data_IF_570488765795
#
_entry.id   IF_570488765795
#
_cell.length_a   1.000
_cell.length_b   1.000
_cell.length_c   1.000
_cell.angle_alpha   90.00
_cell.angle_beta   90.00
_cell.angle_gamma   90.00
#
_symmetry.space_group_name_H-M   'P 1'
#
loop_
_entity.id
_entity.type
_entity.pdbx_description
1 polymer ?
#
# COMPACT_ATOMS: atom_id res chain seq x y z
N UNK A 1 -20.67 6.96 5.31
CA UNK A 1 -20.23 5.88 5.01
C UNK A 1 -20.37 5.23 6.59
N UNK A 2 -20.56 3.69 6.51
CA UNK A 2 -21.12 3.01 7.30
C UNK A 2 -20.35 1.46 7.47
N UNK A 3 -20.07 0.71 8.17
CA UNK A 3 -19.68 -1.03 7.69
C UNK A 3 -17.95 -0.94 7.46
N UNK A 4 -17.61 -1.80 7.34
CA UNK A 4 -15.88 -2.14 7.15
C UNK A 4 -15.85 -2.06 5.97
N UNK A 5 -14.36 -1.78 5.11
CA UNK A 5 -13.96 -2.64 4.15
C UNK A 5 -12.74 -3.58 3.84
N UNK A 6 -12.70 -4.66 3.71
CA UNK A 6 -11.60 -5.39 3.69
C UNK A 6 -10.51 -5.87 2.85
N UNK A 7 -9.64 -5.48 3.46
CA UNK A 7 -8.67 -6.76 2.12
C UNK A 7 -7.97 -7.46 3.10
N UNK A 8 -7.22 -8.49 2.37
CA UNK A 8 -6.55 -9.70 3.18
C UNK A 8 -5.64 -9.03 4.16
N UNK A 9 -4.50 -8.05 4.11
CA UNK A 9 -3.59 -7.36 4.90
C UNK A 9 -4.23 -5.90 5.65
N UNK A 10 -5.30 -5.38 5.37
CA UNK A 10 -6.09 -4.20 5.92
C UNK A 10 -7.38 -4.47 5.94
N UNK A 11 -8.07 -4.09 7.04
CA UNK A 11 -9.04 -3.77 7.22
C UNK A 11 -9.32 -1.71 7.49
N UNK A 12 -10.14 -1.63 6.69
CA UNK A 12 -10.56 -0.23 7.20
C UNK A 12 -12.17 -0.27 7.63
N UNK A 13 -12.31 0.54 9.19
CA UNK A 13 -13.62 0.60 9.91
C UNK A 13 -13.74 2.28 9.70
N UNK A 14 -14.76 2.15 8.96
CA UNK A 14 -15.99 3.67 8.83
C UNK A 14 -16.64 3.96 9.72
N UNK A 15 -17.00 3.31 10.92
CA UNK A 15 -17.53 3.79 12.01
C UNK A 15 -16.66 4.18 12.98
N UNK A 16 -15.37 3.61 13.47
CA UNK A 16 -13.84 4.26 14.16
C UNK A 16 -13.29 5.22 13.55
N UNK A 17 -13.20 4.84 12.23
CA UNK A 17 -12.54 5.89 11.44
C UNK A 17 -11.32 5.78 11.24
N UNK A 18 -10.88 4.41 11.67
CA UNK A 18 -9.54 3.78 11.66
C UNK A 18 -9.28 2.37 10.79
N UNK A 19 -7.95 2.32 9.95
CA UNK A 19 -7.86 1.23 9.69
C UNK A 19 -6.64 0.01 10.27
N UNK A 20 -6.60 -0.92 10.08
CA UNK A 20 -6.15 -1.99 11.28
C UNK A 20 -4.91 -2.54 9.52
N UNK A 21 -3.86 -2.83 10.13
CA UNK A 21 -2.76 -3.51 9.17
C UNK A 21 -2.35 -5.08 10.24
N UNK A 22 -2.39 -5.78 9.12
CA UNK A 22 -2.42 -7.34 9.40
C UNK A 22 -0.90 -8.12 8.78
N UNK A 23 -0.73 -7.05 7.69
CA UNK A 23 0.85 -7.48 7.44
C UNK A 23 1.85 -6.38 7.08
N UNK A 24 2.96 -5.80 7.56
CA UNK A 24 3.78 -4.83 7.17
C UNK A 24 3.97 -3.98 8.50
N UNK A 25 3.37 -2.65 8.69
CA UNK A 25 3.50 -1.94 10.05
C UNK A 25 2.21 -2.40 10.66
N UNK A 26 2.67 -3.23 11.81
CA UNK A 26 0.86 -3.80 12.22
C UNK A 26 0.60 -3.10 13.09
N UNK A 27 -0.82 -2.42 13.74
CA UNK A 27 -1.15 -1.92 14.21
C UNK A 27 -2.59 -1.11 13.46
N UNK A 28 -3.54 -0.63 14.62
CA UNK A 28 -4.30 0.27 14.17
C UNK A 28 -4.01 1.86 14.31
N UNK A 29 -4.32 2.81 13.22
CA UNK A 29 -4.19 3.80 12.81
C UNK A 29 -5.04 4.74 12.37
N UNK A 30 -5.31 6.07 13.51
CA UNK A 30 -6.57 6.72 12.48
C UNK A 30 -6.27 7.30 11.40
N UNK A 31 -7.63 7.54 10.81
CA UNK A 31 -8.05 8.04 9.21
C UNK A 31 -7.39 9.51 9.13
N UNK A 32 -7.74 10.97 10.08
CA UNK A 32 -7.07 11.61 10.33
C UNK A 32 -5.87 11.97 10.09
N UNK A 33 -4.76 11.21 10.08
CA UNK A 33 -3.08 11.24 10.11
C UNK A 33 -3.28 11.14 9.07
N UNK A 34 -3.61 9.89 8.18
CA UNK A 34 -3.71 10.15 6.55
C UNK A 34 -3.31 11.27 5.63
N UNK A 35 -1.92 11.37 5.14
CA UNK A 35 -2.04 12.77 4.35
C UNK A 35 -1.70 12.27 2.70
N UNK A 36 -0.60 11.26 3.12
CA UNK A 36 -0.82 10.47 1.26
C UNK A 36 -0.74 9.00 1.13
N UNK A 37 -0.99 8.59 -0.03
CA UNK A 37 -0.43 6.77 -0.05
C UNK A 37 -0.48 6.63 -1.35
N UNK A 38 0.83 6.25 -1.41
CA UNK A 38 1.63 5.39 -2.81
C UNK A 38 1.29 3.95 -2.25
N UNK A 39 1.84 3.92 -4.20
CA UNK A 39 1.84 1.91 -4.27
C UNK A 39 3.37 2.11 -4.76
N UNK A 40 3.76 0.84 -3.83
CA UNK A 40 5.15 0.69 -4.46
C UNK A 40 5.36 -1.59 -4.63
N UNK A 41 6.32 -1.47 -5.27
CA UNK A 41 6.45 -2.93 -4.95
C UNK A 41 8.53 -3.04 -4.51
N UNK A 42 8.05 -4.10 -3.74
CA UNK A 42 9.19 -4.08 -3.00
C UNK A 42 9.92 -5.24 -3.31
N UNK A 43 11.50 -5.30 -3.37
CA UNK A 43 12.27 -6.40 -4.00
C UNK A 43 11.90 -7.44 -3.11
N UNK A 44 11.56 -8.32 -3.93
CA UNK A 44 11.72 -9.58 -3.12
C UNK A 44 12.91 -10.24 -2.11
N UNK A 45 13.51 -9.93 -2.63
CA UNK A 45 15.04 -10.29 -2.18
C UNK A 45 15.69 -9.66 -1.04
N UNK A 46 15.19 -8.17 -0.35
CA UNK A 46 15.19 -7.68 0.68
C UNK A 46 14.05 -7.54 2.14
N UNK A 47 12.64 -8.16 1.34
CA UNK A 47 11.81 -8.13 2.41
C UNK A 47 12.38 -9.11 3.58
N UNK A 48 12.29 -8.94 4.51
CA UNK A 48 12.47 -8.89 6.40
C UNK A 48 14.02 -8.74 6.47
N UNK A 49 14.62 -8.05 5.53
CA UNK A 49 16.14 -8.11 6.18
C UNK A 49 16.44 -6.10 6.40
N UNK A 50 15.37 -5.25 5.16
CA UNK A 50 15.50 -4.11 5.71
C UNK A 50 14.04 -3.60 6.19
N UNK A 51 14.13 -1.94 6.08
CA UNK A 51 12.58 -1.67 6.34
C UNK A 51 11.84 -1.93 5.07
N UNK A 52 10.39 -2.43 4.97
CA UNK A 52 9.76 -2.46 4.16
C UNK A 52 9.40 -1.09 3.24
N UNK A 53 9.87 -1.56 1.88
CA UNK A 53 9.81 -1.20 0.34
C UNK A 53 10.85 0.27 0.60
N UNK A 54 11.90 0.02 0.85
CA UNK A 54 13.32 0.70 1.34
C UNK A 54 13.77 0.49 -0.60
N UNK A 55 14.01 -0.90 -1.05
CA UNK A 55 13.88 -1.42 -1.97
C UNK A 55 13.18 -1.56 -3.02
N UNK A 56 12.51 -0.41 -3.80
CA UNK A 56 11.52 -0.59 -4.37
C UNK A 56 11.94 -0.73 -6.12
N UNK A 57 10.98 -1.45 -6.54
CA UNK A 57 11.43 -1.55 -8.21
C UNK A 57 10.56 -0.84 -8.76
N UNK A 58 10.93 0.53 -9.50
CA UNK A 58 10.12 0.88 -10.27
C UNK A 58 9.25 0.71 -11.84
N UNK A 59 8.07 1.13 -11.96
CA UNK A 59 7.11 0.78 -12.83
C UNK A 59 8.30 1.10 -14.67
N UNK A 60 8.94 1.78 -14.76
CA UNK A 60 9.79 2.11 -15.97
C UNK A 60 10.50 0.82 -16.39
N UNK A 61 11.54 0.57 -14.83
CA UNK A 61 12.40 -0.83 -15.25
C UNK A 61 11.77 -1.91 -15.49
N UNK A 62 10.40 -2.05 -15.79
CA UNK A 62 9.60 -3.15 -15.87
C UNK A 62 9.58 -3.75 -17.53
N UNK A 63 9.86 -2.77 -18.36
CA UNK A 63 10.18 -2.97 -19.37
C UNK A 63 11.78 -3.48 -20.07
N UNK A 64 12.53 -3.43 -18.73
CA UNK A 64 14.07 -4.27 -19.55
C UNK A 64 14.43 -5.53 -18.50
N UNK A 65 12.89 -5.59 -17.18
CA UNK A 65 12.62 -7.28 -16.60
C UNK A 65 12.36 -7.85 -17.49
N UNK A 66 11.91 -7.99 -18.53
CA UNK A 66 11.90 -9.31 -19.07
C UNK A 66 12.28 -9.96 -19.39
N UNK A 67 13.87 -9.81 -19.30
CA UNK A 67 15.31 -10.49 -19.25
C UNK A 67 15.73 -11.12 -17.81
N UNK A 68 14.47 -10.44 -16.68
CA UNK A 68 14.97 -10.59 -15.27
C UNK A 68 13.65 -10.86 -14.74
N UNK A 69 14.39 -12.71 -14.47
CA UNK A 69 13.10 -13.31 -13.36
C UNK A 69 13.11 -12.13 -11.66
N UNK A 70 12.42 -10.88 -11.66
CA UNK A 70 12.35 -10.06 -10.58
C UNK A 70 11.09 -10.70 -9.96
N UNK A 71 11.12 -10.96 -8.96
CA UNK A 71 9.97 -11.14 -7.62
C UNK A 71 10.03 -9.80 -7.04
N UNK A 72 8.46 -9.48 -7.24
CA UNK A 72 8.45 -8.31 -5.80
C UNK A 72 7.35 -8.78 -5.24
N UNK A 73 6.99 -7.76 -4.03
CA UNK A 73 5.96 -8.31 -3.45
C UNK A 73 4.90 -6.34 -3.27
N UNK A 74 3.61 -6.43 -3.70
CA UNK A 74 3.21 -5.39 -3.78
C UNK A 74 2.62 -4.88 -2.72
N UNK A 75 2.29 -3.76 -2.34
CA UNK A 75 1.81 -2.98 -1.08
C UNK A 75 1.95 -1.88 -1.56
N UNK A 76 1.29 -0.66 -0.18
CA UNK A 76 0.73 0.45 -0.13
C UNK A 76 1.19 1.03 1.33
N UNK A 77 2.18 2.35 0.90
CA UNK A 77 2.65 3.06 1.60
C UNK A 77 1.57 4.22 2.52
N UNK A 78 1.52 4.24 3.31
CA UNK A 78 1.02 5.72 3.96
C UNK A 78 1.95 6.50 4.56
N UNK A 79 1.69 7.85 3.85
CA UNK A 79 2.53 8.94 5.23
C UNK A 79 1.54 9.23 5.69
N UNK A 80 1.69 9.49 7.14
CA UNK A 80 1.08 10.04 8.39
C UNK A 80 1.62 11.68 8.83
N UNK A 81 0.60 12.00 9.30
CA UNK A 81 0.86 13.36 9.49
C UNK A 81 1.93 13.96 10.11
N UNK A 82 2.41 12.84 11.28
CA UNK A 82 4.02 12.96 11.94
C UNK A 82 5.55 12.23 11.31
N UNK A 83 4.91 12.49 10.04
CA UNK A 83 5.86 11.78 8.83
C UNK A 83 6.19 10.58 9.33
N UNK A 84 5.69 9.87 9.77
CA UNK A 84 6.02 8.79 9.55
C UNK A 84 5.50 8.03 8.32
N UNK A 85 6.25 6.78 8.05
CA UNK A 85 5.72 5.70 7.00
C UNK A 85 5.22 4.48 8.04
N UNK A 86 4.07 4.11 7.13
CA UNK A 86 2.96 2.65 7.81
C UNK A 86 3.10 2.13 6.11
N UNK A 87 3.50 0.74 6.30
CA UNK A 87 3.23 0.03 5.26
C UNK A 87 2.40 -1.16 5.23
N UNK A 88 2.07 -1.09 4.20
CA UNK A 88 0.76 -2.57 4.13
C UNK A 88 1.35 -3.24 2.78
N UNK A 89 1.93 -4.53 3.24
CA UNK A 89 2.20 -5.86 2.11
C UNK A 89 0.61 -6.52 1.61
N UNK A 90 0.66 -5.75 0.09
CA UNK A 90 -1.07 -6.46 -0.60
C UNK A 90 -0.89 -7.69 -0.84
N UNK A 91 0.28 -7.96 -1.32
CA UNK A 91 0.22 -9.20 -1.93
C UNK A 91 1.21 -10.15 -0.41
N UNK A 92 0.57 -11.18 -0.32
CA UNK A 92 1.51 -12.48 0.87
C UNK A 92 2.68 -13.20 0.75
N UNK A 93 2.80 -13.39 -0.74
CA UNK A 93 3.82 -14.36 -1.76
C UNK A 93 4.26 -13.23 -2.54
N UNK A 94 5.57 -13.58 -2.93
CA UNK A 94 6.44 -12.71 -3.57
C UNK A 94 5.77 -13.21 -5.62
N UNK A 95 5.51 -12.20 -6.27
CA UNK A 95 4.93 -12.44 -6.91
C UNK A 95 5.80 -12.27 -8.67
N UNK A 96 6.29 -12.85 -9.38
CA UNK A 96 6.83 -12.20 -10.76
C UNK A 96 6.21 -11.42 -11.40
N UNK A 97 6.48 -10.63 -11.81
CA UNK A 97 6.02 -9.47 -12.46
C UNK A 97 5.24 -9.74 -13.72
N UNK A 98 3.95 -9.09 -14.19
CA UNK A 98 3.43 -8.81 -15.26
C UNK A 98 3.05 -10.65 -15.66
N UNK A 99 2.74 -10.90 -14.45
CA UNK A 99 1.93 -12.21 -14.16
C UNK A 99 0.12 -11.98 -13.55
N UNK A 100 -0.69 -12.63 -13.80
CA UNK A 100 -2.08 -11.93 -13.61
C UNK A 100 -2.04 -11.76 -12.12
N UNK A 101 -1.51 -13.05 -11.07
CA UNK A 101 -1.36 -12.73 -9.51
C UNK A 101 -0.82 -11.32 -9.48
N UNK A 102 -0.16 -10.61 -10.40
CA UNK A 102 0.96 -9.30 -9.93
C UNK A 102 -0.30 -8.17 -10.21
N UNK A 103 -1.17 -8.84 -11.33
CA UNK A 103 -1.56 -7.50 -11.89
C UNK A 103 -3.50 -7.27 -11.02
N UNK A 104 -3.76 -8.61 -10.50
CA UNK A 104 -4.33 -8.46 -9.26
C UNK A 104 -4.19 -8.13 -7.85
N UNK A 105 -2.80 -7.67 -7.58
CA UNK A 105 -3.00 -7.27 -6.48
C UNK A 105 -2.37 -5.72 -6.34
N UNK A 106 -1.98 -5.58 -7.31
CA UNK A 106 -1.81 -3.93 -8.27
C UNK A 106 -3.11 -3.57 -7.94
N UNK A 107 -4.18 -4.33 -8.46
CA UNK A 107 -5.75 -3.72 -8.99
C UNK A 107 -6.07 -3.52 -7.00
N UNK A 108 -5.87 -4.82 -6.25
CA UNK A 108 -6.29 -4.38 -5.12
C UNK A 108 -5.70 -3.08 -4.57
N UNK A 109 -4.62 -2.67 -4.55
CA UNK A 109 -3.26 -1.45 -4.41
C UNK A 109 -4.00 -0.16 -4.45
N UNK A 110 -4.38 -0.48 -5.83
CA UNK A 110 -5.15 0.95 -6.23
C UNK A 110 -6.70 0.81 -5.30
N UNK A 111 -7.07 0.20 -5.58
CA UNK A 111 -8.47 0.25 -4.46
C UNK A 111 -8.53 0.72 -3.15
N UNK A 112 -7.23 0.44 -2.69
CA UNK A 112 -6.88 1.10 -1.22
C UNK A 112 -7.06 2.21 -1.52
N UNK A 113 -5.70 2.90 -2.43
CA UNK A 113 -5.47 4.06 -2.90
C UNK A 113 -6.32 4.80 -3.25
N UNK A 114 -7.39 4.13 -4.02
CA UNK A 114 -8.65 5.17 -4.40
C UNK A 114 -9.87 5.30 -2.89
N UNK A 115 -9.49 4.82 -2.20
CA UNK A 115 -10.38 4.68 -0.91
C UNK A 115 -9.20 5.77 -0.04
N UNK A 116 -8.44 5.54 0.45
CA UNK A 116 -7.23 6.69 1.39
C UNK A 116 -7.19 8.31 0.92
N UNK A 117 -7.51 8.10 -0.75
CA UNK A 117 -7.69 9.52 -1.55
C UNK A 117 -8.78 10.11 -1.02
N UNK A 118 -10.15 9.63 -0.64
CA UNK A 118 -11.58 10.18 -0.43
C UNK A 118 -11.26 10.09 1.09
N UNK A 119 -10.57 9.59 1.94
CA UNK A 119 -10.10 9.67 3.16
C UNK A 119 -9.59 10.82 3.58
N UNK A 120 -8.39 11.08 2.56
CA UNK A 120 -7.26 12.31 2.64
C UNK A 120 -8.59 13.65 2.57
N UNK A 121 -9.25 13.43 1.51
CA UNK A 121 -10.21 14.46 0.91
C UNK A 121 -10.93 15.18 1.99
N UNK A 122 -11.61 14.08 2.78
CA UNK A 122 -12.59 13.84 4.04
C UNK A 122 -12.12 14.68 4.77
N UNK A 123 -10.81 13.89 5.91
CA UNK A 123 -10.19 14.17 6.97
C UNK A 123 -9.18 15.69 6.74
N UNK A 124 -8.38 15.66 5.79
CA UNK A 124 -7.50 16.55 5.68
C UNK A 124 -7.32 17.43 4.02
N UNK A 125 -8.44 18.40 3.99
CA UNK A 125 -8.87 18.47 2.91
C UNK A 125 -7.79 19.90 2.16
N UNK A 126 -7.18 20.87 3.05
CA UNK A 126 -6.11 21.43 3.18
C UNK A 126 -4.53 20.67 1.90
N UNK A 127 -4.69 19.49 1.87
CA UNK A 127 -3.87 18.71 1.24
C UNK A 127 -4.13 17.95 -0.36
N UNK A 128 -5.50 18.11 -0.48
CA UNK A 128 -6.22 17.23 -1.27
C UNK A 128 -6.09 18.57 -3.02
N UNK A 129 -5.84 19.91 -2.63
CA UNK A 129 -5.77 21.02 -3.78
C UNK A 129 -4.70 20.89 -4.66
N UNK A 130 -3.44 19.86 -4.41
CA UNK A 130 -2.21 20.10 -5.64
C UNK A 130 -2.33 18.67 -6.61
#
# INVERSE_FOLDING_TARGET
MKGTMEFKNITFDKDSKTFTIKNGSKGTYPYADIVNCMIANDDAKFKGKDEPFKHTVLSGMFQMTMFTNKYVYVGVIFEMRNHQKVYVYVSDEKTPIQTLQYHKDRRNAETIKEFAKRIIHKYNPKISTT
#
